data_IF_937386236871
#
_entry.id   IF_937386236871
#
_cell.length_a   1.000
_cell.length_b   1.000
_cell.length_c   1.000
_cell.angle_alpha   90.00
_cell.angle_beta   90.00
_cell.angle_gamma   90.00
#
_symmetry.space_group_name_H-M   'P 1'
#
loop_
_entity.id
_entity.type
_entity.pdbx_description
1 polymer ?
#
# COMPACT_ATOMS: atom_id res chain seq x y z
N UNK A 1 47.85 11.90 60.29
CA UNK A 1 48.48 11.37 60.49
C UNK A 1 48.45 9.69 60.79
N UNK A 2 49.13 8.65 59.73
CA UNK A 2 49.59 7.76 60.69
C UNK A 2 48.09 6.39 59.93
N UNK A 3 48.60 5.38 59.34
CA UNK A 3 48.71 4.08 58.60
C UNK A 3 49.43 3.55 59.51
N UNK A 4 49.29 1.63 59.74
CA UNK A 4 48.46 0.96 58.76
C UNK A 4 48.36 -0.43 59.83
N UNK A 5 47.37 -1.24 59.09
CA UNK A 5 47.46 -2.35 59.59
C UNK A 5 47.09 -3.47 58.72
N UNK A 6 48.13 -4.35 58.09
CA UNK A 6 48.87 -5.09 57.38
C UNK A 6 47.89 -6.67 57.73
N UNK A 7 47.02 -7.50 57.10
CA UNK A 7 47.14 -9.05 56.87
C UNK A 7 47.52 -9.25 55.22
N UNK A 8 48.15 -10.48 55.93
CA UNK A 8 49.28 -11.53 55.20
C UNK A 8 48.59 -12.79 55.02
N UNK A 9 48.59 -13.17 52.92
CA UNK A 9 48.63 -14.65 52.55
C UNK A 9 48.14 -15.76 52.92
N UNK A 10 47.66 -16.08 52.10
CA UNK A 10 47.22 -17.56 51.55
C UNK A 10 47.71 -17.64 49.98
N UNK A 11 48.91 -18.19 49.21
CA UNK A 11 49.11 -18.87 48.08
C UNK A 11 48.52 -20.42 48.28
N UNK A 12 47.70 -20.87 47.31
CA UNK A 12 47.34 -22.01 47.04
C UNK A 12 47.92 -22.17 45.14
N UNK A 13 49.51 -22.64 45.00
CA UNK A 13 49.56 -22.79 43.17
C UNK A 13 49.26 -24.45 43.38
N UNK A 14 48.23 -24.62 42.46
CA UNK A 14 47.61 -26.40 41.87
C UNK A 14 48.39 -26.58 40.54
N UNK A 15 49.40 -26.98 40.97
CA UNK A 15 49.85 -27.24 39.71
C UNK A 15 48.94 -28.62 38.68
N UNK A 16 48.00 -28.29 37.98
CA UNK A 16 47.61 -29.46 37.34
C UNK A 16 47.99 -29.26 35.97
N UNK A 17 48.36 -30.31 35.54
CA UNK A 17 49.48 -30.99 34.31
C UNK A 17 49.34 -30.34 33.19
N UNK A 18 50.02 -30.57 31.82
CA UNK A 18 49.70 -30.20 30.49
C UNK A 18 49.58 -31.75 30.17
N UNK A 19 48.50 -31.99 29.80
CA UNK A 19 48.29 -33.22 28.57
C UNK A 19 48.56 -32.13 27.48
N UNK A 20 49.37 -33.07 26.42
CA UNK A 20 49.52 -32.45 25.16
C UNK A 20 48.58 -33.20 24.49
N UNK A 21 47.07 -32.52 23.97
CA UNK A 21 46.27 -32.59 23.64
C UNK A 21 47.10 -32.92 21.95
N UNK A 22 46.68 -34.59 20.95
CA UNK A 22 47.15 -34.80 20.16
C UNK A 22 46.41 -34.04 18.92
N UNK A 23 47.29 -33.55 18.03
CA UNK A 23 46.34 -32.87 16.98
C UNK A 23 45.02 -33.79 15.99
N UNK A 24 44.20 -33.34 16.67
CA UNK A 24 43.13 -34.03 15.72
C UNK A 24 42.70 -33.59 14.32
N UNK A 25 42.95 -34.86 13.58
CA UNK A 25 42.74 -34.72 12.04
C UNK A 25 41.72 -33.92 11.83
N UNK A 26 42.09 -32.75 11.35
CA UNK A 26 40.90 -31.93 10.57
C UNK A 26 40.06 -32.72 10.09
N UNK A 27 38.86 -32.67 10.14
CA UNK A 27 37.66 -33.18 9.88
C UNK A 27 37.78 -32.14 7.96
N UNK A 28 37.77 -33.55 7.03
CA UNK A 28 37.90 -33.00 5.64
C UNK A 28 36.45 -32.69 5.51
N UNK A 29 36.40 -31.23 5.25
CA UNK A 29 34.97 -30.69 5.21
C UNK A 29 34.15 -31.17 4.25
N UNK A 30 33.15 -32.17 4.53
CA UNK A 30 31.95 -32.71 3.43
C UNK A 30 31.80 -31.66 2.72
N UNK A 31 31.84 -31.82 1.79
CA UNK A 31 31.32 -30.72 0.42
C UNK A 31 29.70 -30.32 0.72
N UNK A 32 29.64 -29.51 1.69
CA UNK A 32 28.05 -29.19 1.81
C UNK A 32 27.82 -28.58 0.48
N UNK A 33 26.46 -29.44 0.18
CA UNK A 33 25.90 -29.41 -1.59
C UNK A 33 25.29 -28.01 -1.11
N UNK A 34 26.02 -27.24 -1.57
CA UNK A 34 24.86 -25.48 -1.95
C UNK A 34 23.62 -26.18 -2.72
N UNK A 35 22.64 -26.16 -1.84
CA UNK A 35 21.52 -26.07 -2.29
C UNK A 35 21.37 -25.19 -3.77
N UNK A 36 21.49 -25.69 -5.04
CA UNK A 36 21.29 -24.83 -5.79
C UNK A 36 19.89 -23.91 -5.87
N UNK A 37 20.10 -22.92 -5.43
CA UNK A 37 18.65 -21.89 -5.31
C UNK A 37 18.56 -21.89 -6.46
N UNK A 38 17.59 -22.69 -7.32
CA UNK A 38 16.70 -23.11 -8.37
C UNK A 38 16.58 -21.42 -8.71
N UNK A 39 17.01 -20.80 -9.50
CA UNK A 39 16.50 -20.01 -10.07
C UNK A 39 15.42 -19.55 -10.64
N UNK A 40 14.49 -20.19 -10.62
CA UNK A 40 13.09 -19.98 -11.23
C UNK A 40 12.51 -18.43 -10.83
N UNK A 41 12.43 -17.88 -11.66
CA UNK A 41 11.86 -16.64 -12.09
C UNK A 41 10.67 -16.48 -10.63
N UNK A 42 11.17 -15.56 -10.12
CA UNK A 42 10.33 -14.77 -8.42
C UNK A 42 8.76 -14.39 -9.43
N UNK A 43 7.89 -14.68 -8.90
CA UNK A 43 6.07 -14.38 -9.86
C UNK A 43 6.17 -12.89 -9.64
N UNK A 44 6.08 -12.46 -10.56
CA UNK A 44 6.13 -10.81 -10.30
C UNK A 44 5.43 -10.20 -9.56
N UNK A 45 5.83 -9.36 -8.47
CA UNK A 45 4.95 -9.13 -7.39
C UNK A 45 3.64 -8.21 -7.94
N UNK A 46 3.39 -7.97 -8.81
CA UNK A 46 2.22 -6.96 -9.16
C UNK A 46 1.24 -7.81 -10.21
N UNK A 47 1.34 -9.14 -10.27
CA UNK A 47 0.70 -10.25 -10.94
C UNK A 47 -0.34 -10.74 -9.75
N UNK A 48 -1.20 -10.25 -9.51
CA UNK A 48 -2.24 -10.74 -8.44
C UNK A 48 -2.81 -12.05 -8.81
N UNK A 49 -2.74 -13.58 -8.40
CA UNK A 49 -3.51 -14.78 -9.01
C UNK A 49 -3.89 -15.36 -7.43
N UNK A 50 -4.27 -14.34 -6.22
CA UNK A 50 -5.09 -14.90 -5.58
C UNK A 50 -6.61 -15.11 -5.46
N UNK A 51 -7.22 -16.47 -5.22
CA UNK A 51 -8.60 -16.44 -5.19
C UNK A 51 -9.51 -15.53 -4.86
N UNK A 52 -10.64 -15.11 -4.98
CA UNK A 52 -11.42 -14.44 -4.57
C UNK A 52 -10.71 -12.33 -3.82
N UNK A 53 -9.64 -12.09 -4.36
CA UNK A 53 -9.50 -10.74 -4.86
C UNK A 53 -9.56 -10.59 -5.77
N UNK A 54 -9.29 -9.19 -6.17
CA UNK A 54 -9.90 -8.36 -7.39
C UNK A 54 -8.65 -7.08 -7.40
N UNK A 55 -7.81 -6.98 -8.07
CA UNK A 55 -6.78 -5.80 -8.26
C UNK A 55 -7.55 -4.16 -8.05
N UNK A 56 -8.20 -3.71 -7.02
CA UNK A 56 -8.29 -2.39 -7.17
C UNK A 56 -8.07 -1.63 -7.26
N UNK A 57 -6.58 -1.01 -7.87
CA UNK A 57 -5.69 -0.08 -8.48
C UNK A 57 -4.35 -0.20 -8.40
N UNK A 58 -3.62 1.09 -8.95
CA UNK A 58 -1.63 1.14 -8.70
C UNK A 58 -1.65 2.22 -7.68
N UNK A 59 -0.76 2.24 -7.37
CA UNK A 59 -0.01 3.63 -6.81
C UNK A 59 1.55 4.02 -6.97
N UNK A 60 2.17 4.76 -7.49
CA UNK A 60 3.55 5.00 -7.24
C UNK A 60 3.95 5.85 -6.08
N UNK A 61 4.93 5.57 -5.79
CA UNK A 61 5.20 5.99 -4.26
C UNK A 61 7.01 5.84 -4.35
N UNK A 62 7.62 6.64 -3.40
CA UNK A 62 9.12 6.31 -3.11
C UNK A 62 9.39 5.24 -2.76
N UNK A 63 10.63 5.03 -2.31
CA UNK A 63 10.95 3.43 -1.65
C UNK A 63 10.62 2.93 -0.66
N UNK A 64 10.89 4.34 0.25
CA UNK A 64 10.72 4.09 1.77
C UNK A 64 9.39 3.76 2.16
N UNK A 65 8.19 4.35 1.53
CA UNK A 65 6.88 4.31 1.76
C UNK A 65 5.98 2.66 0.56
N UNK A 66 7.23 2.76 -0.34
CA UNK A 66 6.85 0.82 -0.95
C UNK A 66 7.29 0.15 -0.03
N UNK A 67 8.52 0.05 0.57
CA UNK A 67 8.90 -1.30 1.30
C UNK A 67 7.88 -1.18 2.74
N UNK A 68 7.52 -0.35 3.06
CA UNK A 68 6.42 0.18 4.02
C UNK A 68 5.45 -0.67 4.02
N UNK A 69 5.11 -0.76 2.40
CA UNK A 69 3.79 -1.50 2.20
C UNK A 69 3.99 -2.70 2.14
N UNK A 70 5.18 -3.60 1.34
CA UNK A 70 5.64 -4.78 1.22
C UNK A 70 6.08 -5.76 2.62
N UNK A 71 6.15 -4.93 3.43
CA UNK A 71 6.06 -5.01 5.07
C UNK A 71 5.14 -5.83 5.52
N UNK A 72 4.33 -4.32 5.02
CA UNK A 72 2.96 -5.29 6.35
C UNK A 72 2.23 -6.10 5.54
N UNK A 73 2.22 -6.06 4.04
CA UNK A 73 1.40 -6.99 2.67
C UNK A 73 0.18 -6.39 2.69
N UNK A 74 0.21 -4.54 2.66
CA UNK A 74 -0.48 -3.69 2.78
C UNK A 74 -0.37 -2.59 2.81
N UNK A 75 -1.53 -1.51 2.00
CA UNK A 75 -1.47 -0.33 1.99
C UNK A 75 -1.49 0.60 3.88
N UNK A 76 -0.75 1.32 4.13
CA UNK A 76 -1.09 2.32 4.76
C UNK A 76 -1.01 3.62 5.10
N UNK A 77 -1.68 4.39 5.58
CA UNK A 77 -1.70 5.24 5.90
C UNK A 77 -1.37 6.39 5.06
N UNK A 78 -1.28 7.44 4.47
CA UNK A 78 -0.37 8.46 3.86
C UNK A 78 0.30 9.58 5.53
N UNK A 79 1.41 9.57 5.60
CA UNK A 79 2.34 10.20 6.58
C UNK A 79 2.63 11.17 6.20
N UNK A 80 2.25 11.94 4.84
CA UNK A 80 1.93 13.40 4.58
C UNK A 80 0.95 14.27 5.95
N UNK A 81 1.60 15.71 6.63
CA UNK A 81 0.99 15.69 7.09
C UNK A 81 -0.70 16.23 6.59
N UNK A 82 -1.46 16.40 7.03
CA UNK A 82 -2.87 16.74 6.27
C UNK A 82 -2.96 18.31 5.75
N UNK A 83 -2.19 19.31 6.28
CA UNK A 83 -1.80 20.56 5.65
C UNK A 83 -1.17 20.24 4.08
N UNK A 84 -0.26 19.03 3.65
CA UNK A 84 0.43 18.75 2.32
C UNK A 84 -0.97 17.94 1.69
N UNK A 85 -2.07 17.79 2.47
CA UNK A 85 -3.01 16.94 1.65
C UNK A 85 -4.07 17.99 0.71
N UNK A 86 -3.39 19.21 1.35
CA UNK A 86 -4.08 20.43 0.40
C UNK A 86 -3.91 20.24 -0.91
N UNK A 87 -4.76 20.26 -1.80
CA UNK A 87 -5.03 19.49 -3.30
C UNK A 87 -5.95 18.24 -3.29
N UNK A 88 -6.27 17.62 -2.07
CA UNK A 88 -6.95 16.16 -2.32
C UNK A 88 -7.96 16.38 -3.33
N UNK A 89 -8.33 16.30 -4.23
CA UNK A 89 -9.42 16.46 -5.50
C UNK A 89 -10.56 15.85 -5.01
N UNK A 90 -10.67 14.45 -4.17
CA UNK A 90 -12.23 13.62 -3.88
C UNK A 90 -11.49 13.58 -3.02
N UNK A 91 -11.06 14.63 -1.60
CA UNK A 91 -10.96 14.56 -0.14
C UNK A 91 -10.19 13.39 0.46
N UNK A 92 -10.11 13.49 1.26
CA UNK A 92 -9.09 12.70 2.63
C UNK A 92 -8.98 11.21 2.30
N UNK A 93 -8.07 10.29 1.93
CA UNK A 93 -7.58 9.18 1.67
C UNK A 93 -6.29 9.22 1.05
N UNK A 94 -5.95 7.39 1.00
CA UNK A 94 -5.17 6.87 -0.20
C UNK A 94 -5.80 6.99 -1.54
N UNK A 95 -4.62 7.72 -1.93
CA UNK A 95 -5.36 7.55 -3.70
C UNK A 95 -4.62 6.33 -4.27
N UNK A 96 -5.29 6.16 -5.40
CA UNK A 96 -4.70 4.72 -5.91
C UNK A 96 -5.57 4.87 -7.48
N UNK A 97 -4.65 5.38 -8.32
CA UNK A 97 -5.22 4.97 -9.90
C UNK A 97 -5.04 3.85 -10.52
N UNK A 98 -5.95 3.61 -11.58
CA UNK A 98 -6.87 2.93 -12.10
C UNK A 98 -6.26 1.85 -13.03
N UNK A 99 -5.25 2.25 -14.33
CA UNK A 99 -3.65 2.24 -13.95
C UNK A 99 -2.26 2.57 -13.96
N UNK A 100 -1.64 1.81 -14.22
CA UNK A 100 0.32 2.91 -14.02
C UNK A 100 0.31 3.61 -15.34
N UNK A 101 0.91 4.67 -14.86
CA UNK A 101 0.80 5.50 -15.32
C UNK A 101 -0.61 6.74 -15.74
N UNK A 102 -1.98 6.68 -15.35
CA UNK A 102 -3.01 7.71 -15.56
C UNK A 102 -2.91 9.32 -15.16
N UNK A 103 -1.94 8.94 -13.63
CA UNK A 103 -1.95 10.52 -13.47
C UNK A 103 -0.89 10.72 -13.98
N UNK A 104 0.56 10.58 -13.64
CA UNK A 104 2.37 10.63 -13.94
C UNK A 104 2.33 9.65 -14.63
N UNK A 105 3.13 9.67 -15.09
CA UNK A 105 4.52 8.50 -15.85
C UNK A 105 5.34 8.19 -14.89
N UNK A 106 5.62 7.02 -13.76
CA UNK A 106 6.66 7.52 -12.84
C UNK A 106 8.32 7.13 -13.39
N UNK A 107 8.77 7.69 -12.77
CA UNK A 107 10.38 7.94 -13.03
C UNK A 107 11.29 6.40 -12.17
N UNK A 108 12.35 6.75 -13.04
CA UNK A 108 13.15 5.71 -12.66
C UNK A 108 13.14 5.10 -11.11
N UNK A 109 13.32 6.32 -10.42
CA UNK A 109 13.60 5.87 -8.91
C UNK A 109 12.65 5.79 -8.15
N UNK A 110 10.95 5.50 -8.76
CA UNK A 110 9.91 5.44 -8.17
C UNK A 110 9.53 4.18 -8.18
N UNK A 111 8.57 3.34 -7.55
CA UNK A 111 8.33 2.10 -6.89
C UNK A 111 6.51 2.32 -7.33
N UNK A 112 6.10 1.41 -8.11
CA UNK A 112 4.84 0.63 -8.30
C UNK A 112 4.21 -0.25 -7.51
N UNK A 113 3.04 -0.17 -6.91
CA UNK A 113 2.69 -0.83 -6.10
C UNK A 113 1.30 -1.44 -6.86
N UNK A 114 1.09 -2.61 -6.75
CA UNK A 114 -0.66 -3.18 -7.44
C UNK A 114 -1.16 -2.76 -5.55
N UNK A 115 -2.23 -2.81 -5.53
CA UNK A 115 -3.73 -2.97 -4.39
C UNK A 115 -4.78 -3.76 -5.22
N UNK A 116 -4.79 -4.64 -4.13
CA UNK A 116 -5.91 -5.73 -4.30
C UNK A 116 -6.82 -5.62 -3.09
N UNK A 117 -7.97 -5.96 -3.37
CA UNK A 117 -8.86 -6.26 -1.70
C UNK A 117 -9.98 -7.23 -1.86
N UNK A 118 -10.30 -8.12 -0.84
CA UNK A 118 -11.02 -9.33 -1.26
C UNK A 118 -12.79 -8.80 -2.02
N UNK A 119 -12.63 -9.65 -2.90
CA UNK A 119 -13.74 -8.98 -3.79
C UNK A 119 -14.82 -8.84 -3.77
N UNK A 120 -15.80 -9.71 -3.01
CA UNK A 120 -16.71 -9.64 -1.79
C UNK A 120 -17.21 -8.35 -1.10
N UNK A 121 -16.26 -8.42 -0.50
CA UNK A 121 -16.01 -7.20 0.36
C UNK A 121 -15.36 -5.72 -0.38
N UNK A 122 -15.14 -5.60 -1.08
CA UNK A 122 -15.19 -4.57 -2.53
C UNK A 122 -16.18 -4.40 -2.98
N UNK A 123 -17.01 -5.09 -3.67
CA UNK A 123 -18.26 -4.75 -3.99
C UNK A 123 -19.73 -4.44 -2.78
N UNK A 124 -19.77 -5.28 -1.80
CA UNK A 124 -20.57 -4.64 -0.69
C UNK A 124 -19.92 -3.24 -0.23
N UNK A 125 -18.72 -2.60 -0.28
CA UNK A 125 -18.68 -1.04 0.14
C UNK A 125 -19.23 -0.34 -0.48
N UNK A 126 -19.51 0.52 0.04
CA UNK A 126 -20.10 1.55 -0.34
C UNK A 126 -19.42 2.62 -0.79
N UNK A 127 -19.78 3.38 -1.99
CA UNK A 127 -19.31 4.19 -2.87
C UNK A 127 -19.46 5.20 -3.65
N UNK A 128 -19.43 5.90 -3.89
CA UNK A 128 -19.80 7.71 -4.61
C UNK A 128 -18.70 8.39 -5.52
N UNK A 129 -19.30 8.10 -6.90
CA UNK A 129 -18.47 9.36 -8.02
C UNK A 129 -18.97 10.58 -7.49
N UNK A 130 -17.72 10.87 -7.33
CA UNK A 130 -17.38 12.75 -6.44
C UNK A 130 -17.83 13.64 -7.83
N UNK A 131 -18.42 14.01 -8.20
CA UNK A 131 -17.99 14.93 -9.72
C UNK A 131 -17.50 16.09 -9.30
N UNK A 132 -17.21 16.52 -10.41
CA UNK A 132 -16.57 17.84 -10.08
C UNK A 132 -17.07 19.61 -9.33
N UNK A 133 -18.85 18.92 -10.09
CA UNK A 133 -19.80 19.91 -10.41
C UNK A 133 -20.98 19.40 -9.65
N UNK A 134 -21.39 20.52 -8.59
CA UNK A 134 -22.88 20.13 -8.25
C UNK A 134 -24.33 20.35 -8.81
N UNK A 135 -24.80 19.05 -10.02
CA UNK A 135 -25.98 19.49 -10.84
C UNK A 135 -24.93 19.89 -12.49
N UNK A 136 -25.71 20.53 -13.24
CA UNK A 136 -25.18 20.45 -14.45
C UNK A 136 -24.35 22.05 -14.22
N UNK A 137 -24.47 22.96 -13.92
CA UNK A 137 -23.62 24.07 -13.88
C UNK A 137 -22.24 23.89 -13.03
N UNK A 138 -21.00 24.45 -14.03
CA UNK A 138 -20.25 24.66 -13.70
C UNK A 138 -19.02 25.93 -12.88
N UNK A 139 -20.31 26.53 -12.56
CA UNK A 139 -19.63 27.44 -11.98
C UNK A 139 -18.91 27.24 -10.49
N UNK A 140 -17.68 28.30 -10.14
CA UNK A 140 -17.12 28.07 -8.99
C UNK A 140 -17.29 27.47 -7.35
N UNK A 141 -18.49 28.03 -7.41
CA UNK A 141 -19.42 27.93 -6.17
C UNK A 141 -20.27 26.42 -6.30
N UNK A 142 -20.11 26.06 -7.06
CA UNK A 142 -20.52 24.66 -7.20
C UNK A 142 -20.00 23.51 -7.43
N UNK A 143 -18.26 23.85 -7.76
CA UNK A 143 -17.22 22.91 -7.47
C UNK A 143 -17.18 22.27 -5.69
N UNK A 144 -17.41 20.97 -6.36
CA UNK A 144 -17.37 20.07 -4.70
C UNK A 144 -15.38 19.68 -4.98
N UNK A 145 -15.06 19.33 -5.85
CA UNK A 145 -13.36 18.75 -6.04
C UNK A 145 -12.94 19.74 -5.19
N UNK A 146 -11.56 18.62 -4.34
CA UNK A 146 -10.79 19.71 -3.50
C UNK A 146 -11.59 20.80 -2.73
N UNK A 147 -13.03 20.45 -2.20
CA UNK A 147 -13.42 21.02 -0.78
C UNK A 147 -14.16 19.71 0.08
N UNK A 148 -13.43 19.50 0.85
CA UNK A 148 -13.56 17.90 1.60
C UNK A 148 -15.05 18.35 2.20
N UNK A 149 -15.69 19.68 2.53
CA UNK A 149 -16.65 19.82 3.34
C UNK A 149 -17.73 19.68 2.31
N UNK A 150 -17.80 20.50 1.15
CA UNK A 150 -18.75 19.73 0.16
C UNK A 150 -19.09 17.84 -0.34
N UNK A 151 -17.72 17.27 -0.29
CA UNK A 151 -17.67 16.05 -0.57
C UNK A 151 -17.99 15.09 0.32
N UNK A 152 -18.18 15.88 1.74
CA UNK A 152 -18.67 15.13 3.20
C UNK A 152 -20.00 15.75 2.56
N UNK A 153 -20.60 16.31 2.55
CA UNK A 153 -21.72 16.61 2.50
C UNK A 153 -22.90 15.51 0.98
N UNK A 154 -22.56 15.87 -0.16
CA UNK A 154 -22.48 14.70 -1.16
C UNK A 154 -22.68 13.80 -0.98
N UNK A 155 -21.89 12.92 0.04
CA UNK A 155 -21.68 11.71 0.24
C UNK A 155 -22.51 11.51 1.41
N UNK A 156 -23.17 12.25 2.14
CA UNK A 156 -24.42 12.07 2.74
C UNK A 156 -25.51 12.24 2.62
N UNK A 157 -25.48 13.10 1.25
CA UNK A 157 -26.65 12.99 0.81
C UNK A 157 -27.37 11.63 0.02
N UNK A 158 -26.60 10.81 0.35
CA UNK A 158 -26.87 9.01 0.01
C UNK A 158 -27.13 8.60 1.71
N UNK A 159 -26.80 9.05 2.25
CA UNK A 159 -27.05 8.13 3.50
C UNK A 159 -26.05 7.48 4.40
N UNK A 160 -24.98 7.38 3.24
CA UNK A 160 -23.55 7.03 3.64
C UNK A 160 -22.61 7.81 4.88
N UNK A 161 -21.86 6.94 5.28
CA UNK A 161 -19.96 7.57 6.13
C UNK A 161 -19.26 7.92 5.23
N UNK A 162 -18.87 9.25 5.27
CA UNK A 162 -17.71 9.95 4.15
C UNK A 162 -16.92 9.43 4.59
N UNK A 163 -16.16 8.54 5.87
CA UNK A 163 -15.09 8.25 6.28
C UNK A 163 -14.89 6.60 6.29
N UNK A 164 -16.50 5.84 5.85
CA UNK A 164 -16.49 4.89 5.07
C UNK A 164 -17.06 4.47 3.76
N UNK A 165 -16.82 5.51 2.72
CA UNK A 165 -17.43 5.19 1.41
C UNK A 165 -15.99 5.84 0.60
N UNK A 166 -15.66 4.85 -0.37
CA UNK A 166 -14.89 4.68 -1.63
C UNK A 166 -15.14 5.74 -2.43
N UNK A 167 -13.90 6.78 -2.86
CA UNK A 167 -14.82 7.77 -3.66
C UNK A 167 -13.93 7.97 -4.78
N UNK A 168 -14.63 7.95 -6.10
CA UNK A 168 -13.84 7.92 -7.26
C UNK A 168 -14.24 8.74 -7.82
N UNK A 169 -13.45 9.43 -9.01
CA UNK A 169 -13.77 10.51 -10.05
C UNK A 169 -12.54 10.34 -10.67
N UNK A 170 -12.86 11.04 -12.11
CA UNK A 170 -11.89 11.26 -12.82
C UNK A 170 -10.03 12.26 -12.35
N UNK A 171 -9.28 12.32 -12.92
CA UNK A 171 -8.22 12.93 -12.22
C UNK A 171 -8.31 14.16 -13.16
N UNK A 172 -8.26 15.35 -12.36
CA UNK A 172 -7.88 16.95 -12.48
C UNK A 172 -6.47 17.03 -13.19
N UNK A 173 -6.25 17.79 -14.55
CA UNK A 173 -4.66 17.27 -14.88
C UNK A 173 -4.09 16.65 -14.67
N UNK A 174 -4.68 15.34 -15.24
CA UNK A 174 -3.57 14.32 -15.32
C UNK A 174 -3.20 14.19 -16.75
N UNK A 175 -1.86 13.27 -16.89
CA UNK A 175 -1.43 13.38 -18.43
C UNK A 175 -2.50 12.40 -19.44
N UNK A 176 -3.20 11.86 -18.89
CA UNK A 176 -4.12 10.84 -19.45
C UNK A 176 -6.12 11.52 -19.63
N UNK A 177 -6.04 11.75 -20.49
CA UNK A 177 -8.00 12.28 -20.39
C UNK A 177 -8.78 11.25 -19.83
N UNK A 178 -9.38 11.75 -18.83
CA UNK A 178 -10.23 10.87 -18.80
C UNK A 178 -9.75 9.75 -17.51
N UNK A 179 -8.42 9.75 -17.04
CA UNK A 179 -8.20 9.18 -16.06
C UNK A 179 -8.68 8.95 -14.71
N UNK A 180 -8.80 7.74 -14.57
CA UNK A 180 -9.71 7.63 -12.95
C UNK A 180 -8.86 6.94 -11.55
N UNK A 181 -9.28 7.74 -10.91
CA UNK A 181 -8.30 7.62 -9.58
C UNK A 181 -9.60 7.13 -8.58
N UNK A 182 -9.43 6.55 -7.54
CA UNK A 182 -10.29 6.12 -6.07
C UNK A 182 -9.30 7.03 -5.13
N UNK A 183 -10.16 7.11 -4.35
CA UNK A 183 -9.51 7.17 -2.80
C UNK A 183 -9.93 6.38 -1.44
N UNK A 184 -9.73 6.22 -0.93
CA UNK A 184 -9.73 5.20 0.17
C UNK A 184 -9.64 5.67 1.15
N UNK A 185 -10.65 6.16 2.19
CA UNK A 185 -10.67 6.59 3.34
C UNK A 185 -9.96 5.99 4.38
N UNK A 186 -9.41 6.83 4.97
CA UNK A 186 -8.47 6.69 6.24
C UNK A 186 -8.75 5.22 6.84
N UNK A 187 -9.80 5.44 7.46
CA UNK A 187 -11.02 4.19 8.24
C UNK A 187 -10.96 3.20 7.39
N UNK A 188 -10.80 3.11 5.75
CA UNK A 188 -11.13 1.38 5.43
C UNK A 188 -10.11 1.16 5.13
N UNK A 189 -9.02 1.76 5.64
CA UNK A 189 -6.97 1.01 5.04
C UNK A 189 -7.16 -0.26 6.57
N UNK A 190 -6.73 -0.94 6.29
CA UNK A 190 -5.86 -2.48 7.05
C UNK A 190 -5.36 -2.17 7.50
N UNK A 191 -5.18 -1.73 9.63
CA UNK A 191 -4.29 -2.29 10.02
C UNK A 191 -3.59 -3.78 9.89
N UNK A 192 -4.33 -4.69 9.48
CA UNK A 192 -3.60 -5.91 9.55
C UNK A 192 -4.47 -6.28 8.05
N UNK A 193 -4.49 -7.75 7.41
CA UNK A 193 -4.89 -8.35 6.61
C UNK A 193 -5.72 -9.34 7.42
N UNK A 194 -7.13 -9.53 6.98
CA UNK A 194 -8.41 -10.26 7.47
C UNK A 194 -8.73 -9.73 8.70
N UNK A 195 -9.00 -8.64 9.31
CA UNK A 195 -9.29 -8.08 10.32
C UNK A 195 -10.38 -6.56 9.94
N UNK A 196 -10.65 -6.77 8.75
CA UNK A 196 -11.05 -5.26 8.05
C UNK A 196 -12.04 -4.78 7.14
N UNK A 197 -12.64 -3.90 6.61
CA UNK A 197 -14.04 -3.76 5.94
C UNK A 197 -13.45 -4.39 4.72
N UNK A 198 -11.97 -4.13 3.87
CA UNK A 198 -12.14 -4.09 2.38
C UNK A 198 -11.05 -5.75 2.15
N UNK A 199 -10.30 -6.02 3.31
CA UNK A 199 -8.96 -6.21 3.14
C UNK A 199 -8.17 -6.64 2.38
N UNK A 200 -7.69 -5.07 2.13
CA UNK A 200 -6.48 -4.63 1.16
C UNK A 200 -5.17 -4.88 1.33
N UNK A 201 -4.42 -5.57 0.60
CA UNK A 201 -3.55 -6.28 0.13
C UNK A 201 -2.11 -5.31 -0.84
N UNK A 202 -1.26 -5.13 -0.16
CA UNK A 202 -0.71 -4.26 -1.38
C UNK A 202 0.92 -5.01 -1.96
N UNK A 203 1.38 -4.96 -2.88
CA UNK A 203 2.74 -5.64 -3.33
C UNK A 203 4.02 -4.67 -4.27
N UNK A 204 4.68 -4.30 -4.13
CA UNK A 204 5.28 -3.21 -4.37
C UNK A 204 6.85 -3.61 -5.28
N UNK A 205 7.46 -3.25 -6.19
CA UNK A 205 8.26 -3.10 -7.33
C UNK A 205 8.91 -1.58 -7.59
N UNK A 206 10.56 -1.78 -8.25
CA UNK A 206 10.79 -0.41 -8.66
C UNK A 206 10.73 -0.28 -9.84
N UNK A 207 10.62 0.74 -10.23
CA UNK A 207 10.22 1.30 -11.52
C UNK A 207 11.26 0.62 -12.57
N UNK A 208 12.39 0.27 -11.97
CA UNK A 208 13.62 -0.44 -13.07
C UNK A 208 13.41 -1.43 -13.19
N UNK A 209 12.83 -2.07 -12.66
CA UNK A 209 12.37 -4.00 -12.87
C UNK A 209 11.13 -3.95 -13.32
N UNK A 210 10.60 -3.05 -13.84
CA UNK A 210 9.78 -2.88 -14.99
C UNK A 210 10.02 -3.71 -16.41
N UNK A 211 9.80 -4.36 -16.71
CA UNK A 211 9.98 -4.63 -17.95
C UNK A 211 9.14 -4.16 -19.44
N UNK A 212 7.95 -4.23 -18.98
CA UNK A 212 6.62 -3.25 -19.66
C UNK A 212 5.61 -2.99 -18.35
N UNK A 213 5.24 -1.69 -19.00
CA UNK A 213 4.43 -1.44 -17.85
C UNK A 213 2.68 -1.94 -18.33
N UNK A 214 3.02 -2.06 -19.90
CA UNK A 214 1.05 -2.20 -20.51
C UNK A 214 1.02 -3.68 -20.19
N UNK A 215 1.77 -4.86 -19.66
CA UNK A 215 1.52 -5.89 -19.47
C UNK A 215 0.68 -6.02 -18.42
N UNK A 216 0.50 -5.01 -17.10
CA UNK A 216 -0.52 -4.73 -16.24
C UNK A 216 -1.61 -4.43 -16.25
N UNK A 217 -2.66 -4.90 -16.26
CA UNK A 217 -4.21 -4.74 -16.59
C UNK A 217 -4.57 -3.62 -15.85
N UNK A 218 -5.17 -2.68 -16.69
CA UNK A 218 -6.06 -1.82 -15.39
C UNK A 218 -7.42 -2.23 -14.65
N UNK A 219 -7.32 -1.46 -13.28
CA UNK A 219 -8.15 -2.18 -12.45
C UNK A 219 -9.40 -1.73 -13.05
N UNK A 220 -10.66 -2.94 -12.92
CA UNK A 220 -12.02 -2.63 -13.79
C UNK A 220 -12.85 -1.71 -12.56
N UNK A 221 -12.89 -0.55 -13.37
CA UNK A 221 -13.53 0.51 -12.79
C UNK A 221 -15.14 0.75 -13.07
N UNK A 222 -15.83 0.09 -13.60
CA UNK A 222 -16.86 0.48 -14.87
C UNK A 222 -18.01 -0.37 -13.79
N UNK A 223 -19.10 0.48 -14.00
CA UNK A 223 -20.08 0.04 -12.75
C UNK A 223 -20.51 -1.24 -12.21
N UNK A 224 -20.32 -2.34 -13.75
CA UNK A 224 -20.53 -3.52 -13.67
C UNK A 224 -19.72 -4.67 -13.03
N UNK A 225 -18.26 -4.03 -12.86
CA UNK A 225 -17.66 -4.30 -11.89
C UNK A 225 -17.63 -3.99 -10.38
N UNK A 226 -17.76 -3.08 -10.17
CA UNK A 226 -17.58 -2.29 -8.90
C UNK A 226 -18.98 -2.78 -7.78
N UNK A 227 -19.88 -2.60 -8.59
CA UNK A 227 -21.33 -2.87 -7.61
C UNK A 227 -21.54 -1.18 -7.89
N UNK A 228 -23.01 -0.82 -7.61
CA UNK A 228 -23.53 0.64 -8.22
C UNK A 228 -22.85 1.82 -7.29
N UNK A 229 -22.28 2.47 -8.30
CA UNK A 229 -21.59 3.76 -7.88
C UNK A 229 -23.37 5.11 -7.68
N UNK A 230 -23.51 5.65 -6.79
CA UNK A 230 -24.35 6.42 -6.56
C UNK A 230 -23.68 8.14 -7.26
N UNK A 231 -24.42 8.22 -8.09
CA UNK A 231 -24.06 9.63 -8.79
C UNK A 231 -24.67 10.79 -8.66
N UNK A 232 -25.05 12.03 -8.83
CA UNK A 232 -25.80 13.19 -7.98
C UNK A 232 -26.99 12.53 -8.70
N UNK A 233 -28.53 13.78 -8.35
CA UNK A 233 -29.75 13.19 -8.57
C UNK A 233 -30.59 11.64 -8.15
N UNK A 234 -29.99 11.29 -7.00
CA UNK A 234 -30.53 9.82 -6.69
C UNK A 234 -30.09 8.76 -7.84
N UNK A 235 -29.65 9.35 -8.98
CA UNK A 235 -29.66 8.44 -10.27
C UNK A 235 -28.24 7.10 -9.71
N UNK A 236 -28.59 5.86 -9.58
CA UNK A 236 -28.22 4.44 -9.23
C UNK A 236 -27.54 4.22 -10.36
N UNK A 237 -26.56 4.19 -10.71
CA UNK A 237 -26.01 3.71 -11.75
C UNK A 237 -25.45 2.06 -11.66
N UNK A 238 -26.92 1.31 -11.37
CA UNK A 238 -26.71 -0.23 -11.36
C UNK A 238 -27.33 -0.90 -12.38
N UNK A 239 -26.99 -1.75 -12.89
CA UNK A 239 -27.69 -2.69 -13.37
C UNK A 239 -27.90 -3.74 -12.66
#
# INVERSE_FOLDING_TARGET
>A
MLFPTTQLITLALTLAGSVAAVPAKKPTATPTTQALKTNAPQPDPLIVTEPNVRVVGYRTLNAVAAQEYNKKGTITKDKRPESHRAGSQIGLGTYIMRKIGDYNVPGQNDWICVIWANQEKFIRAKKAFIPQYQGKDQGRDKEIWFHEEKITEFIKGFNFDPSQTLRLSEIDGGDVPHAMQMAIPDKMLNSRIGKNKLDLGARCKPVADLRNIDQYPAADYTETSLGCWQKSSGEQACR
#
